data_IF_410829360079
#
_entry.id   IF_410829360079
#
_cell.length_a   1.000
_cell.length_b   1.000
_cell.length_c   1.000
_cell.angle_alpha   90.00
_cell.angle_beta   90.00
_cell.angle_gamma   90.00
#
_symmetry.space_group_name_H-M   'P 1'
#
loop_
_entity.id
_entity.type
_entity.pdbx_description
1 polymer ?
#
# COMPACT_ATOMS: atom_id res chain seq x y z
N UNK A 1 -15.99 -5.10 -4.26
CA UNK A 1 -15.59 -3.78 -4.40
C UNK A 1 -16.22 -2.57 -3.17
N UNK A 2 -15.24 -2.17 -2.20
CA UNK A 2 -15.76 -0.84 -1.52
C UNK A 2 -15.23 0.25 -2.49
N UNK A 3 -16.31 0.76 -3.25
CA UNK A 3 -16.37 1.94 -4.51
C UNK A 3 -15.37 3.10 -3.94
N UNK A 4 -15.41 3.15 -2.55
CA UNK A 4 -15.08 4.26 -1.67
C UNK A 4 -13.21 4.18 -2.46
N UNK A 5 -12.31 3.30 -2.72
CA UNK A 5 -10.93 3.55 -2.38
C UNK A 5 -10.55 3.94 -4.12
N UNK A 6 -11.48 3.27 -4.87
CA UNK A 6 -11.09 4.09 -6.40
C UNK A 6 -11.38 5.58 -6.25
N UNK A 7 -12.69 5.70 -5.73
CA UNK A 7 -12.43 7.21 -5.71
C UNK A 7 -11.24 8.33 -4.71
N UNK A 8 -10.69 7.27 -3.60
CA UNK A 8 -9.67 7.67 -3.12
C UNK A 8 -8.52 7.86 -4.24
N UNK A 9 -8.39 7.20 -4.61
CA UNK A 9 -7.49 7.04 -6.11
C UNK A 9 -7.59 8.08 -7.16
N UNK A 10 -8.71 8.24 -7.40
CA UNK A 10 -9.31 9.55 -8.51
C UNK A 10 -8.63 10.69 -7.80
N UNK A 11 -9.11 11.06 -6.77
CA UNK A 11 -8.67 11.73 -6.05
C UNK A 11 -7.05 12.65 -5.51
N UNK A 12 -6.56 11.09 -4.93
CA UNK A 12 -5.06 11.72 -5.33
C UNK A 12 -4.53 12.20 -6.39
N UNK A 13 -4.88 11.31 -7.55
CA UNK A 13 -4.51 12.37 -9.19
C UNK A 13 -5.26 13.34 -9.37
N UNK A 14 -6.31 13.84 -9.21
CA UNK A 14 -6.84 14.22 -9.76
C UNK A 14 -6.63 16.10 -8.48
N UNK A 15 -6.25 15.74 -7.49
CA UNK A 15 -5.57 16.66 -6.45
C UNK A 15 -4.03 17.08 -6.71
N UNK A 16 -3.09 16.30 -7.15
CA UNK A 16 -2.15 16.31 -7.36
C UNK A 16 -1.38 15.59 -6.02
N UNK A 17 -2.25 15.45 -4.59
CA UNK A 17 -1.63 14.88 -3.89
C UNK A 17 -0.28 13.68 -3.81
N UNK A 18 0.87 14.43 -3.24
CA UNK A 18 2.23 13.57 -3.25
C UNK A 18 1.85 11.66 -2.62
N UNK A 19 1.54 11.94 -1.58
CA UNK A 19 1.04 10.55 -0.85
C UNK A 19 -0.55 11.11 -0.32
N UNK A 20 -1.41 9.72 -0.02
CA UNK A 20 -1.95 9.79 0.73
C UNK A 20 -1.79 8.46 1.87
N UNK A 21 -2.61 8.35 3.10
CA UNK A 21 -2.65 7.36 3.99
C UNK A 21 -3.89 7.12 4.05
N UNK A 22 -4.72 5.57 3.57
CA UNK A 22 -5.83 5.22 3.72
C UNK A 22 -5.78 3.60 4.96
N UNK A 23 -7.09 4.30 5.62
CA UNK A 23 -7.33 2.90 6.65
C UNK A 23 -8.45 2.51 6.66
N UNK A 24 -8.62 1.45 6.59
CA UNK A 24 -10.28 1.21 7.05
C UNK A 24 -11.09 1.67 8.47
N UNK A 25 -12.53 1.39 7.96
CA UNK A 25 -13.26 1.76 9.37
C UNK A 25 -12.93 1.01 10.74
N UNK A 26 -12.57 -0.19 10.47
CA UNK A 26 -12.61 -0.96 12.12
C UNK A 26 -10.94 -1.28 12.06
N UNK A 27 -9.97 -0.74 11.70
CA UNK A 27 -8.58 -0.66 12.32
C UNK A 27 -8.61 -0.01 13.90
N UNK A 28 -7.29 -0.55 14.49
CA UNK A 28 -7.19 0.06 15.60
C UNK A 28 -5.80 0.08 15.52
N UNK A 29 -5.03 1.09 16.18
CA UNK A 29 -3.68 1.06 16.04
C UNK A 29 -2.67 0.47 17.57
N UNK A 30 -1.78 -0.10 17.72
CA UNK A 30 -0.92 -0.43 18.79
C UNK A 30 -0.63 1.07 19.31
N UNK A 31 0.06 0.52 20.85
CA UNK A 31 0.40 1.50 20.93
C UNK A 31 1.35 2.52 20.62
N UNK A 32 2.50 1.90 19.89
CA UNK A 32 3.54 3.01 19.16
C UNK A 32 2.77 2.98 17.79
N UNK A 33 1.52 2.78 17.34
CA UNK A 33 1.37 2.58 16.13
C UNK A 33 1.40 3.32 15.07
N UNK A 34 1.02 5.01 15.64
CA UNK A 34 1.48 6.36 14.69
C UNK A 34 2.57 6.33 14.86
N UNK A 35 2.94 6.36 15.92
CA UNK A 35 4.52 6.59 16.06
C UNK A 35 5.46 6.02 15.02
N UNK A 36 5.63 4.51 14.60
CA UNK A 36 5.97 3.99 13.56
C UNK A 36 5.59 4.29 12.18
N UNK A 37 4.49 4.73 11.86
CA UNK A 37 4.12 5.78 10.81
C UNK A 37 4.52 6.40 10.07
N UNK A 38 4.50 7.62 11.46
CA UNK A 38 5.70 9.04 11.21
C UNK A 38 7.53 8.42 11.01
N UNK A 39 7.79 7.80 11.74
CA UNK A 39 8.90 7.10 11.53
C UNK A 39 9.05 6.42 10.01
N UNK A 40 8.32 5.66 9.44
CA UNK A 40 8.14 5.95 8.02
C UNK A 40 8.39 6.38 7.19
N UNK A 41 7.47 7.41 7.29
CA UNK A 41 6.98 9.02 6.54
C UNK A 41 8.74 9.69 6.60
N UNK A 42 8.98 10.04 7.48
CA UNK A 42 10.92 10.70 7.98
C UNK A 42 11.60 9.66 7.37
N UNK A 43 11.52 8.40 7.19
CA UNK A 43 12.67 7.44 6.69
C UNK A 43 12.51 7.84 5.11
N UNK A 44 11.42 7.75 4.56
CA UNK A 44 11.02 7.98 3.17
C UNK A 44 11.32 9.27 2.60
N UNK A 45 11.49 10.58 3.25
CA UNK A 45 11.36 11.23 3.38
C UNK A 45 13.23 11.81 3.06
N UNK A 46 13.98 11.35 4.04
CA UNK A 46 14.74 10.98 4.28
C UNK A 46 15.92 10.53 2.67
N UNK A 47 15.23 9.43 2.63
CA UNK A 47 16.14 8.07 1.67
C UNK A 47 15.99 8.44 0.31
N UNK A 48 14.44 9.61 0.06
CA UNK A 48 14.25 9.65 -1.43
C UNK A 48 13.92 8.52 -2.24
N UNK A 49 13.48 7.19 -1.56
CA UNK A 49 13.38 5.98 -2.43
C UNK A 49 12.21 5.97 -3.09
N UNK A 50 12.28 5.45 -4.13
CA UNK A 50 10.93 5.60 -5.26
C UNK A 50 9.69 4.42 -4.42
N UNK A 51 8.62 4.66 -4.66
CA UNK A 51 7.69 3.75 -3.99
C UNK A 51 6.25 3.93 -4.54
N UNK A 52 5.80 3.17 -4.71
CA UNK A 52 3.77 3.17 -5.21
C UNK A 52 2.73 3.06 -4.33
N UNK A 53 3.10 1.96 -3.38
CA UNK A 53 2.38 1.53 -1.96
C UNK A 53 3.02 1.16 -0.90
N UNK A 54 2.89 1.29 0.23
CA UNK A 54 3.39 0.64 1.33
C UNK A 54 2.26 0.22 2.37
N UNK A 55 2.54 -1.27 2.67
CA UNK A 55 1.25 -1.49 3.48
C UNK A 55 1.66 -1.13 5.47
N UNK A 56 0.62 -0.83 5.73
CA UNK A 56 0.32 -0.30 6.91
C UNK A 56 0.04 -1.69 8.26
N UNK A 57 -1.00 -2.33 7.43
CA UNK A 57 -1.64 -3.70 7.94
C UNK A 57 -1.77 -4.35 6.83
N UNK A 58 -1.48 -5.94 6.74
CA UNK A 58 -1.35 -6.99 6.20
C UNK A 58 -1.47 -7.91 6.86
N UNK A 59 -2.37 -8.87 6.24
CA UNK A 59 -1.59 -10.72 6.51
C UNK A 59 -0.58 -11.24 5.80
N UNK A 60 0.40 -11.64 6.33
CA UNK A 60 1.61 -12.14 5.39
C UNK A 60 0.91 -13.34 5.39
N UNK A 61 0.82 -13.97 4.24
CA UNK A 61 1.03 -15.49 3.72
C UNK A 61 2.53 -16.10 4.11
N UNK A 62 2.71 -17.26 4.70
CA UNK A 62 3.33 -18.00 5.01
C UNK A 62 4.80 -18.27 3.77
N UNK A 63 5.88 -18.80 4.46
CA UNK A 63 7.11 -18.78 3.08
C UNK A 63 7.24 -18.13 2.31
N UNK A 64 7.01 -16.79 2.37
CA UNK A 64 7.47 -15.68 1.79
C UNK A 64 8.65 -15.17 2.01
N UNK A 65 9.83 -14.59 1.55
CA UNK A 65 10.81 -13.96 2.31
C UNK A 65 10.67 -12.72 1.99
N UNK A 66 11.20 -11.77 3.07
CA UNK A 66 10.76 -10.43 3.41
C UNK A 66 12.48 -9.56 3.33
N UNK A 67 12.39 -8.80 2.62
CA UNK A 67 14.08 -8.06 3.16
C UNK A 67 13.72 -6.84 3.99
N UNK A 68 14.09 -6.24 5.16
CA UNK A 68 14.54 -5.27 5.09
C UNK A 68 15.01 -3.82 4.58
N UNK A 69 14.33 -2.83 4.29
CA UNK A 69 15.26 -1.99 3.46
C UNK A 69 16.03 -1.12 3.91
N UNK A 70 17.30 -0.74 3.78
CA UNK A 70 18.05 -0.16 3.97
C UNK A 70 17.83 1.20 4.84
N UNK A 71 18.39 1.52 5.61
CA UNK A 71 18.20 3.03 6.39
C UNK A 71 16.76 3.14 6.51
N UNK A 72 15.97 2.14 6.43
CA UNK A 72 14.27 2.53 6.88
C UNK A 72 14.27 1.65 8.64
N UNK A 73 13.27 2.37 9.24
CA UNK A 73 13.20 1.40 10.74
C UNK A 73 12.43 0.27 10.22
N UNK A 74 11.06 0.48 9.89
CA UNK A 74 10.01 -0.24 9.83
C UNK A 74 9.22 -0.66 8.22
N UNK A 75 10.24 -0.65 6.91
CA UNK A 75 10.01 -0.90 6.02
C UNK A 75 10.40 -2.52 5.21
N UNK A 76 10.15 -3.04 4.73
CA UNK A 76 10.64 -4.50 4.43
C UNK A 76 9.69 -4.38 3.03
N UNK A 77 10.72 -5.03 2.16
CA UNK A 77 9.62 -5.98 1.11
C UNK A 77 8.91 -6.63 1.18
N UNK A 78 7.71 -6.96 0.28
CA UNK A 78 6.28 -7.33 0.79
C UNK A 78 6.25 -8.34 -0.36
N UNK A 79 6.05 -9.89 0.10
CA UNK A 79 5.47 -11.00 -0.41
C UNK A 79 3.77 -11.22 -0.83
N UNK A 80 3.20 -11.51 -1.45
CA UNK A 80 1.90 -11.85 -1.58
C UNK A 80 1.43 -11.67 -0.53
N UNK A 81 0.45 -10.67 -0.42
CA UNK A 81 -0.35 -10.60 1.29
C UNK A 81 -1.58 -10.53 0.30
N UNK A 82 -2.83 -10.67 1.83
CA UNK A 82 -4.26 -10.46 1.91
C UNK A 82 -4.49 -9.93 3.02
N UNK A 83 -5.52 -9.25 2.79
CA UNK A 83 -6.68 -8.31 4.17
C UNK A 83 -5.70 -7.32 4.20
N UNK A 84 -5.79 -6.07 3.06
CA UNK A 84 -5.64 -4.72 3.48
C UNK A 84 -6.08 -3.76 4.54
N UNK A 85 -5.42 -3.91 5.45
CA UNK A 85 -5.75 -2.70 6.98
C UNK A 85 -5.84 -1.41 7.02
N UNK A 86 -5.20 -1.40 6.12
CA UNK A 86 -4.19 0.23 5.78
C UNK A 86 -3.15 0.53 4.91
N UNK A 87 -3.13 1.43 4.11
CA UNK A 87 -1.77 1.62 3.15
C UNK A 87 -1.43 2.85 3.04
N UNK A 88 0.03 3.47 2.64
CA UNK A 88 0.32 4.65 2.41
C UNK A 88 0.38 4.48 0.48
N UNK A 89 0.00 5.71 -0.20
CA UNK A 89 0.29 5.32 -1.21
C UNK A 89 0.70 6.55 -2.16
N UNK A 90 1.64 6.53 -3.10
CA UNK A 90 1.87 7.47 -3.75
C UNK A 90 1.05 8.11 -5.05
N UNK A 91 1.03 9.42 -5.29
CA UNK A 91 0.71 9.76 -6.27
C UNK A 91 0.60 8.82 -7.73
N UNK A 92 1.93 8.34 -8.05
CA UNK A 92 2.10 7.85 -9.16
C UNK A 92 1.90 6.04 -8.96
N UNK A 93 1.81 5.57 -7.84
CA UNK A 93 0.69 4.73 -7.67
C UNK A 93 -0.27 4.11 -7.61
N UNK A 94 -0.99 5.64 -7.40
CA UNK A 94 -2.34 5.73 -7.75
C UNK A 94 -2.41 5.85 -9.16
N UNK A 95 -1.77 6.77 -9.89
CA UNK A 95 -1.75 6.61 -11.28
C UNK A 95 -1.20 5.20 -12.41
N UNK A 96 -1.01 4.24 -11.81
CA UNK A 96 -0.67 3.06 -11.74
C UNK A 96 -1.77 2.10 -11.66
N UNK A 97 -2.65 2.08 -10.13
CA UNK A 97 -3.24 1.48 -9.77
C UNK A 97 -4.78 1.54 -11.18
N UNK A 98 -5.22 3.19 -11.00
CA UNK A 98 -6.19 3.30 -12.08
C UNK A 98 -6.02 2.78 -13.52
N UNK A 99 -4.79 2.94 -14.06
CA UNK A 99 -4.71 2.94 -15.40
C UNK A 99 -4.62 1.44 -15.89
N UNK A 100 -4.53 0.67 -14.67
CA UNK A 100 -4.84 -0.97 -15.08
C UNK A 100 -5.96 -1.18 -14.89
N UNK A 101 -7.60 -0.37 -14.84
CA UNK A 101 -8.60 -0.25 -15.41
C UNK A 101 -9.24 -0.89 -14.24
N UNK A 102 -8.95 -0.84 -12.89
CA UNK A 102 -10.06 -1.51 -11.84
C UNK A 102 -11.44 -2.05 -11.78
N UNK A 103 -11.70 -0.84 -12.17
CA UNK A 103 -13.50 -0.84 -12.48
C UNK A 103 -13.59 -1.81 -13.89
N UNK A 104 -12.88 -2.28 -14.75
CA UNK A 104 -13.17 -3.46 -15.17
C UNK A 104 -13.35 -5.10 -14.82
N UNK A 105 -12.40 -5.13 -14.04
CA UNK A 105 -11.85 -6.16 -13.65
C UNK A 105 -13.01 -6.40 -11.76
N UNK A 106 -13.60 -5.53 -11.78
CA UNK A 106 -15.04 -5.55 -10.77
C UNK A 106 -14.26 -6.45 -9.43
N UNK A 107 -13.19 -6.08 -9.30
CA UNK A 107 -11.91 -7.27 -7.73
C UNK A 107 -11.90 -6.02 -6.54
N UNK A 108 -12.33 -7.05 -5.30
CA UNK A 108 -12.70 -6.10 -3.81
C UNK A 108 -10.57 -5.91 -4.04
N UNK A 109 -10.56 -4.33 -3.16
CA UNK A 109 -8.91 -4.15 -3.32
C UNK A 109 -8.54 -5.23 -2.99
N UNK A 110 -8.48 -5.87 -1.70
CA UNK A 110 -7.50 -7.11 -0.96
C UNK A 110 -7.41 -8.08 -2.11
N UNK A 111 -8.10 -8.13 -3.39
CA UNK A 111 -7.44 -9.17 -4.30
C UNK A 111 -6.79 -8.47 -5.40
N UNK A 112 -7.35 -7.65 -5.68
CA UNK A 112 -7.24 -6.40 -6.98
C UNK A 112 -5.33 -6.27 -6.48
N UNK A 113 -4.96 -5.54 -5.18
CA UNK A 113 -3.60 -5.23 -4.71
C UNK A 113 -2.72 -6.25 -5.03
N UNK A 114 -2.60 -7.66 -4.61
CA UNK A 114 -2.11 -8.75 -4.95
C UNK A 114 -1.76 -9.30 -6.27
N UNK A 115 -2.63 -8.76 -7.02
CA UNK A 115 -2.67 -8.82 -8.44
C UNK A 115 -1.81 -8.26 -8.88
N UNK A 116 -1.99 -7.03 -9.24
CA UNK A 116 -1.00 -5.81 -9.37
C UNK A 116 0.26 -5.96 -8.89
N UNK A 117 0.42 -6.61 -7.99
CA UNK A 117 1.84 -6.79 -7.29
C UNK A 117 2.41 -8.10 -8.43
N UNK A 118 3.43 -7.94 -9.38
CA UNK A 118 3.63 -8.45 -10.55
C UNK A 118 4.51 -9.99 -10.03
N UNK A 119 4.75 -10.72 -8.59
CA UNK A 119 5.16 -11.87 -8.01
C UNK A 119 3.71 -12.70 -7.89
N UNK A 120 2.81 -13.14 -8.78
CA UNK A 120 2.42 -14.38 -8.31
C UNK A 120 3.93 -15.41 -8.41
N UNK A 121 2.84 -16.52 -7.41
CA UNK A 121 3.79 -17.60 -6.78
C UNK A 121 4.25 -18.93 -7.91
N UNK A 122 3.39 -18.43 -9.42
CA UNK A 122 3.51 -19.36 -10.12
C UNK A 122 4.24 -18.83 -11.30
N UNK A 123 4.88 -18.47 -11.09
CA UNK A 123 6.12 -18.35 -12.26
C UNK A 123 7.74 -18.48 -11.79
#
# INVERSE_FOLDING_TARGET
>A
MKAGEIGIWQDVVRLGLSRVIVFEDDLRFTEDGLERVKEVLEDLDGSKMEWDLIYLGRKKQADQEETWVTQHRHLSTVGYSYWTLGYILSNEGARRLLDAKPLEVLLPVDEYLPIMFDKHPNK
#
